data_IF_998751706801
#
_entry.id   IF_998751706801
#
_cell.length_a   1.000
_cell.length_b   1.000
_cell.length_c   1.000
_cell.angle_alpha   90.00
_cell.angle_beta   90.00
_cell.angle_gamma   90.00
#
_symmetry.space_group_name_H-M   'P 1'
#
loop_
_entity.id
_entity.type
_entity.pdbx_description
1 polymer ?
#
# COMPACT_ATOMS: atom_id res chain seq x y z
N UNK A 1 -9.26 -4.52 17.79
CA UNK A 1 -9.21 -5.87 17.33
C UNK A 1 -10.74 -6.27 17.40
N UNK A 2 -11.51 -6.48 16.56
CA UNK A 2 -12.97 -7.10 17.02
C UNK A 2 -13.28 -7.93 17.03
N UNK A 3 -12.49 -9.23 16.69
CA UNK A 3 -12.49 -10.64 16.81
C UNK A 3 -11.52 -11.47 17.65
N UNK A 4 -11.64 -12.40 18.65
CA UNK A 4 -10.47 -13.27 18.71
C UNK A 4 -9.80 -14.63 17.67
N UNK A 5 -9.36 -15.36 17.47
CA UNK A 5 -8.83 -15.98 16.58
C UNK A 5 -8.60 -17.31 17.71
N UNK A 6 -8.53 -18.86 16.72
CA UNK A 6 -8.96 -19.78 17.43
C UNK A 6 -7.78 -20.47 17.11
N UNK A 7 -7.28 -20.61 15.84
CA UNK A 7 -6.54 -21.67 14.88
C UNK A 7 -5.86 -20.65 13.84
N UNK A 8 -6.19 -19.43 12.98
CA UNK A 8 -5.29 -18.25 12.38
C UNK A 8 -4.61 -17.34 13.44
N UNK A 9 -3.22 -17.35 12.98
CA UNK A 9 -2.61 -16.10 14.08
C UNK A 9 -2.88 -14.99 13.57
N UNK A 10 -3.01 -14.06 14.55
CA UNK A 10 -2.99 -12.43 14.33
C UNK A 10 -1.78 -12.08 13.57
N UNK A 11 -2.42 -10.88 11.91
CA UNK A 11 -1.79 -11.07 10.96
C UNK A 11 -0.48 -9.70 11.80
N UNK A 12 0.39 -9.25 10.85
CA UNK A 12 1.17 -8.20 11.03
C UNK A 12 0.52 -6.99 11.16
N UNK A 13 1.18 -6.27 12.55
CA UNK A 13 0.31 -4.82 13.06
C UNK A 13 0.63 -3.79 12.21
N UNK A 14 -0.18 -2.36 12.61
CA UNK A 14 0.07 -1.25 12.36
C UNK A 14 1.72 -0.86 12.70
N UNK A 15 2.45 -1.30 13.93
CA UNK A 15 3.58 -0.52 14.17
C UNK A 15 4.85 -1.78 13.46
N UNK A 16 4.63 -2.80 13.06
CA UNK A 16 5.13 -3.34 12.31
C UNK A 16 5.27 -2.76 11.09
N UNK A 17 3.90 -2.30 9.80
CA UNK A 17 3.79 -2.08 9.31
C UNK A 17 4.56 -0.79 8.91
N UNK A 18 4.48 0.11 9.94
CA UNK A 18 5.76 1.59 9.80
C UNK A 18 6.79 1.10 9.92
N UNK A 19 7.29 0.07 10.64
CA UNK A 19 8.94 -0.02 10.40
C UNK A 19 9.19 -0.90 9.11
N UNK A 20 8.78 -1.60 8.36
CA UNK A 20 8.71 -2.10 7.53
C UNK A 20 8.60 -0.86 6.22
N UNK A 21 7.64 -0.22 5.82
CA UNK A 21 7.73 1.12 5.15
C UNK A 21 9.06 1.62 5.46
N UNK A 22 9.74 2.20 6.41
CA UNK A 22 10.42 2.60 6.07
C UNK A 22 12.03 2.46 6.51
N UNK A 23 12.09 0.85 6.45
CA UNK A 23 13.06 0.06 6.68
C UNK A 23 14.20 0.79 6.08
N UNK A 24 14.74 0.96 4.83
CA UNK A 24 15.60 1.60 3.88
C UNK A 24 15.83 2.42 4.30
N UNK A 25 14.95 3.80 4.48
CA UNK A 25 14.73 4.94 3.98
C UNK A 25 16.40 6.04 4.95
N UNK A 26 16.65 5.02 5.52
CA UNK A 26 17.44 5.63 6.82
C UNK A 26 17.43 6.34 8.08
N UNK A 27 16.18 6.42 8.11
CA UNK A 27 15.53 7.20 8.91
C UNK A 27 15.69 5.75 10.60
N UNK A 28 15.79 6.85 12.02
CA UNK A 28 15.22 5.99 13.20
C UNK A 28 14.14 5.80 13.65
N UNK A 29 13.06 4.91 13.28
CA UNK A 29 12.04 4.70 13.84
C UNK A 29 12.10 3.87 15.29
N UNK A 30 11.04 4.52 16.14
CA UNK A 30 11.16 4.23 17.60
C UNK A 30 9.61 3.79 17.64
N UNK A 31 9.55 3.07 18.11
CA UNK A 31 8.12 2.12 18.69
C UNK A 31 8.47 2.21 20.36
N UNK A 32 7.63 3.16 20.81
CA UNK A 32 7.44 3.34 21.98
C UNK A 32 6.37 2.23 22.93
N UNK A 33 6.89 1.72 23.27
CA UNK A 33 6.70 0.15 23.86
C UNK A 33 7.34 -0.65 24.81
N UNK A 34 7.03 -1.26 26.29
CA UNK A 34 7.78 -2.33 26.64
C UNK A 34 8.61 -3.54 25.60
N UNK A 35 9.35 -3.82 26.16
CA UNK A 35 10.56 -4.21 24.29
C UNK A 35 10.00 -5.80 24.37
N UNK A 36 8.80 -6.27 24.64
CA UNK A 36 8.61 -7.91 24.96
C UNK A 36 7.41 -8.02 24.25
N UNK A 37 6.53 -6.88 23.68
CA UNK A 37 5.64 -6.79 23.16
C UNK A 37 5.67 -6.95 21.16
N UNK A 38 6.70 -5.81 20.49
CA UNK A 38 6.92 -5.80 19.53
C UNK A 38 8.12 -6.59 18.86
N UNK A 39 9.13 -7.29 19.74
CA UNK A 39 10.62 -7.98 19.47
C UNK A 39 9.60 -9.01 18.34
N UNK A 40 8.43 -9.13 18.65
CA UNK A 40 8.33 -10.39 17.08
C UNK A 40 8.81 -9.74 15.78
N UNK A 41 8.47 -8.71 15.86
CA UNK A 41 8.97 -7.75 14.22
C UNK A 41 10.22 -7.96 13.56
N UNK A 42 11.36 -8.22 14.46
CA UNK A 42 12.77 -8.55 13.85
C UNK A 42 12.51 -9.90 13.59
N UNK A 43 11.89 -10.97 14.33
CA UNK A 43 11.95 -12.35 14.44
C UNK A 43 10.96 -13.05 13.66
N UNK A 44 10.16 -12.14 13.06
CA UNK A 44 8.78 -12.97 12.51
C UNK A 44 8.54 -12.33 11.16
N UNK A 45 8.25 -10.79 11.32
CA UNK A 45 7.53 -9.47 10.36
C UNK A 45 8.66 -9.15 9.05
N UNK A 46 9.51 -8.98 9.40
CA UNK A 46 10.70 -8.52 8.55
C UNK A 46 11.81 -9.73 8.31
N UNK A 47 11.45 -9.32 6.73
CA UNK A 47 12.18 -10.15 6.26
C UNK A 47 13.68 -10.07 5.77
N UNK A 48 14.13 -9.05 5.89
CA UNK A 48 15.33 -7.97 5.59
C UNK A 48 16.21 -7.80 7.17
N UNK A 49 15.75 -8.49 8.05
CA UNK A 49 16.58 -8.26 9.68
C UNK A 49 17.61 -8.62 9.43
N UNK A 50 18.11 -9.73 8.71
CA UNK A 50 19.54 -10.60 9.11
C UNK A 50 20.24 -10.15 7.63
N UNK A 51 19.75 -9.87 7.10
CA UNK A 51 20.58 -9.12 5.41
C UNK A 51 20.78 -7.61 5.16
N UNK A 52 20.04 -6.89 6.39
CA UNK A 52 20.33 -5.59 5.71
C UNK A 52 20.46 -4.61 7.34
N UNK A 53 20.68 -3.76 7.66
CA UNK A 53 20.72 -3.03 8.35
C UNK A 53 19.45 -1.85 8.76
N UNK A 54 19.01 -1.64 9.90
CA UNK A 54 18.04 -0.38 9.80
C UNK A 54 17.73 0.19 11.29
N UNK A 55 17.70 1.28 11.51
CA UNK A 55 17.82 1.78 12.90
C UNK A 55 16.33 1.69 13.26
N UNK A 56 15.83 0.92 13.53
CA UNK A 56 14.39 0.57 14.46
C UNK A 56 14.79 -0.28 15.63
N UNK A 57 14.12 0.82 16.72
CA UNK A 57 14.08 0.85 18.31
C UNK A 57 12.77 0.69 18.76
N UNK A 58 13.08 0.06 19.62
CA UNK A 58 12.09 -0.16 20.87
C UNK A 58 12.63 0.68 22.22
N UNK A 59 11.52 1.73 22.81
CA UNK A 59 11.89 2.53 24.11
C UNK A 59 12.79 2.24 25.44
N UNK A 60 11.47 0.62 25.53
CA UNK A 60 11.42 -0.16 26.68
C UNK A 60 10.91 0.44 27.47
N UNK A 61 9.42 0.81 27.64
CA UNK A 61 9.23 1.27 28.36
C UNK A 61 8.30 0.40 29.58
N UNK A 62 8.58 1.11 30.98
CA UNK A 62 8.43 0.40 31.94
C UNK A 62 7.48 0.34 32.88
N UNK A 63 6.65 -0.46 33.62
CA UNK A 63 5.37 -0.02 34.36
C UNK A 63 5.53 1.15 35.33
N UNK A 64 6.75 1.59 35.40
CA UNK A 64 6.72 2.84 36.39
C UNK A 64 6.76 3.73 35.43
N UNK A 65 7.25 4.35 34.34
CA UNK A 65 7.24 5.08 33.11
C UNK A 65 5.65 5.32 32.28
N UNK A 66 5.23 3.91 32.35
CA UNK A 66 3.84 4.21 31.63
C UNK A 66 2.63 4.69 33.02
N UNK A 67 2.82 4.11 34.07
CA UNK A 67 1.98 4.70 35.34
C UNK A 67 2.00 6.44 35.78
N UNK A 68 3.30 6.75 35.75
CA UNK A 68 4.03 8.10 36.32
C UNK A 68 3.86 9.12 35.33
N UNK A 69 3.95 8.52 33.48
CA UNK A 69 4.36 9.76 32.37
C UNK A 69 6.18 9.84 32.91
N UNK A 70 6.94 9.33 32.26
CA UNK A 70 8.49 9.82 31.55
C UNK A 70 8.68 10.40 30.45
N UNK A 71 8.18 11.46 29.83
CA UNK A 71 8.31 11.81 28.60
C UNK A 71 9.92 11.94 28.30
N UNK A 72 10.57 13.00 29.84
CA UNK A 72 11.96 13.72 29.19
C UNK A 72 12.92 12.01 29.13
N UNK A 73 12.60 10.78 30.43
CA UNK A 73 13.45 10.01 29.77
C UNK A 73 13.33 9.35 28.29
N UNK A 74 12.03 9.46 27.51
CA UNK A 74 12.01 8.98 26.30
C UNK A 74 12.44 9.88 25.18
N UNK A 75 12.47 11.04 25.39
CA UNK A 75 13.35 12.65 24.60
C UNK A 75 15.06 12.32 25.07
N UNK A 76 15.34 12.19 25.89
CA UNK A 76 16.99 11.98 26.10
C UNK A 76 17.19 10.83 25.14
N UNK A 77 16.83 9.58 25.76
CA UNK A 77 17.26 8.40 24.72
C UNK A 77 17.55 7.94 23.18
N UNK A 78 16.62 9.18 22.80
CA UNK A 78 16.36 9.63 21.30
C UNK A 78 17.04 10.39 21.13
N UNK A 79 17.69 11.32 21.81
CA UNK A 79 18.42 12.40 21.53
C UNK A 79 19.85 12.16 21.59
N UNK A 80 20.12 11.04 22.51
CA UNK A 80 21.41 10.67 22.73
C UNK A 80 21.76 9.50 21.71
N UNK A 81 20.76 9.05 20.85
CA UNK A 81 20.58 7.90 19.84
C UNK A 81 20.75 8.34 18.95
N UNK A 82 20.23 9.60 18.81
CA UNK A 82 20.06 10.28 17.59
C UNK A 82 21.37 11.41 17.20
N UNK A 83 22.78 11.59 18.05
CA UNK A 83 23.51 12.32 18.09
C UNK A 83 24.74 11.34 17.97
N UNK A 84 24.24 9.84 18.03
CA UNK A 84 25.21 8.86 17.49
C UNK A 84 25.61 8.59 16.23
N UNK A 85 23.94 8.37 15.63
CA UNK A 85 23.63 7.61 14.41
C UNK A 85 23.47 8.05 13.55
N UNK A 86 22.77 9.43 13.75
CA UNK A 86 22.20 10.62 12.86
C UNK A 86 21.96 10.32 11.44
N UNK A 87 20.63 10.21 12.10
CA UNK A 87 19.31 9.63 11.36
C UNK A 87 18.82 10.62 10.12
N UNK A 88 18.60 10.44 9.00
CA UNK A 88 18.01 11.43 8.34
C UNK A 88 16.52 11.76 9.08
N UNK A 89 15.87 11.04 9.46
CA UNK A 89 14.74 11.37 10.02
C UNK A 89 14.53 10.66 11.47
N UNK A 90 13.80 11.02 11.86
CA UNK A 90 12.76 10.19 13.27
C UNK A 90 11.13 10.04 13.37
N UNK A 91 11.05 8.67 13.25
CA UNK A 91 9.60 8.52 13.37
C UNK A 91 9.13 7.80 14.30
N UNK A 92 8.02 8.56 15.27
CA UNK A 92 8.05 8.31 16.37
C UNK A 92 6.25 7.14 16.27
N UNK A 93 6.45 5.57 16.32
CA UNK A 93 5.13 4.34 16.53
C UNK A 93 4.77 4.43 17.84
N UNK A 94 3.41 4.15 18.03
CA UNK A 94 2.65 3.82 19.66
C UNK A 94 2.17 2.13 19.85
N UNK A 95 2.83 1.86 20.33
CA UNK A 95 2.04 0.30 20.74
C UNK A 95 0.77 0.86 21.65
N UNK A 96 -0.11 -0.29 22.20
CA UNK A 96 -1.43 -0.15 22.82
C UNK A 96 -1.09 0.40 23.73
N UNK A 97 -0.12 0.39 24.53
CA UNK A 97 0.28 0.98 26.24
C UNK A 97 0.27 2.73 25.74
N UNK A 98 1.15 2.92 25.56
CA UNK A 98 0.97 4.61 25.00
C UNK A 98 -0.08 5.28 24.53
N UNK A 99 -0.68 4.60 23.42
CA UNK A 99 -1.99 4.63 23.09
C UNK A 99 -3.02 4.93 24.16
N UNK A 100 -3.35 3.97 24.75
CA UNK A 100 -4.38 4.03 26.40
C UNK A 100 -4.20 4.97 26.99
N UNK A 101 -3.11 5.49 27.15
CA UNK A 101 -2.20 6.41 28.43
C UNK A 101 -2.66 7.80 27.72
N UNK A 102 -2.80 8.16 26.46
CA UNK A 102 -3.02 9.15 25.84
C UNK A 102 -1.64 9.94 25.31
N UNK A 103 -0.54 9.28 25.61
CA UNK A 103 0.77 10.18 24.76
C UNK A 103 0.60 10.97 23.79
N UNK A 104 0.64 11.82 23.83
CA UNK A 104 0.66 13.22 23.05
C UNK A 104 2.07 12.63 21.86
N UNK A 105 2.65 11.73 21.12
CA UNK A 105 3.30 11.79 20.40
C UNK A 105 3.13 13.15 19.34
N UNK A 106 2.39 13.56 18.85
CA UNK A 106 2.78 14.96 18.06
C UNK A 106 3.51 16.28 19.10
N UNK A 107 3.42 16.32 20.08
CA UNK A 107 3.99 17.07 21.24
C UNK A 107 5.40 16.66 21.02
N UNK A 108 5.73 15.46 21.50
CA UNK A 108 7.06 14.65 21.65
C UNK A 108 7.95 14.79 20.19
N UNK A 109 7.54 14.63 18.93
CA UNK A 109 7.66 14.93 17.94
C UNK A 109 8.51 16.61 17.74
N UNK A 110 7.64 17.13 18.48
CA UNK A 110 8.16 18.70 17.94
C UNK A 110 8.96 19.21 18.98
N UNK A 111 9.21 18.49 20.16
CA UNK A 111 10.31 18.55 21.32
C UNK A 111 11.82 17.87 20.70
N UNK A 112 11.29 16.66 20.12
CA UNK A 112 12.57 16.44 19.39
C UNK A 112 12.94 16.76 18.38
N UNK A 113 12.13 17.65 17.47
CA UNK A 113 12.59 18.33 16.29
C UNK A 113 13.12 19.12 16.96
N UNK A 114 13.16 20.25 17.76
CA UNK A 114 13.83 20.73 18.32
C UNK A 114 15.08 21.51 19.14
N UNK A 115 15.30 19.61 19.80
CA UNK A 115 16.34 19.39 20.55
C UNK A 115 17.57 18.93 19.67
N UNK A 116 16.91 17.86 18.27
CA UNK A 116 17.98 17.26 17.27
C UNK A 116 18.19 18.10 15.95
N UNK A 117 17.40 19.23 15.88
CA UNK A 117 17.45 19.35 14.35
C UNK A 117 17.32 18.60 12.87
N UNK A 118 16.92 18.00 13.70
CA UNK A 118 16.32 16.46 12.88
C UNK A 118 14.54 16.43 12.61
N UNK A 119 14.26 16.35 11.05
CA UNK A 119 12.78 16.18 11.18
C UNK A 119 11.95 14.86 11.94
N UNK A 120 11.41 15.42 12.90
CA UNK A 120 10.36 14.39 13.37
C UNK A 120 9.26 14.22 13.31
N UNK A 121 8.76 13.01 12.99
CA UNK A 121 6.87 12.89 12.82
C UNK A 121 6.86 11.58 13.69
N UNK A 122 5.36 11.70 13.92
CA UNK A 122 4.44 10.65 14.38
C UNK A 122 3.68 10.40 13.46
N UNK A 123 3.88 8.87 13.51
CA UNK A 123 2.74 8.20 12.89
C UNK A 123 1.61 7.57 13.59
N UNK A 124 0.01 8.20 13.76
CA UNK A 124 -0.63 7.41 15.08
C UNK A 124 -0.92 5.96 14.76
N UNK A 125 -0.18 5.29 14.87
CA UNK A 125 -0.79 3.94 15.59
C UNK A 125 -1.21 3.50 16.54
N UNK A 126 -1.36 2.44 17.17
CA UNK A 126 -2.28 1.88 18.48
C UNK A 126 -2.12 0.43 18.74
N UNK A 127 -1.26 -0.42 17.68
CA UNK A 127 -0.94 -1.97 17.47
C UNK A 127 -2.67 -2.90 17.25
N UNK A 128 -3.43 -2.09 17.29
CA UNK A 128 -4.85 -2.26 17.25
C UNK A 128 -5.52 -2.42 15.63
N UNK A 129 -4.75 -1.73 14.57
CA UNK A 129 -4.64 -2.05 13.21
C UNK A 129 -4.18 -3.00 12.38
N UNK A 130 -4.72 -3.79 11.12
CA UNK A 130 -3.63 -3.82 10.31
C UNK A 130 -2.24 -2.98 9.85
N UNK A 131 -1.51 -4.08 9.15
CA UNK A 131 -0.02 -3.47 8.40
C UNK A 131 -0.16 -2.59 7.87
N UNK A 132 -1.16 -2.17 7.04
CA UNK A 132 -1.86 -1.96 5.56
C UNK A 132 -2.15 -0.04 6.36
N UNK A 133 -2.42 -0.01 7.47
CA UNK A 133 -2.88 1.51 8.16
C UNK A 133 -1.91 2.06 8.36
N UNK A 134 -0.77 1.30 9.23
CA UNK A 134 0.57 1.99 9.58
C UNK A 134 1.51 2.53 8.70
N UNK A 135 1.80 1.23 7.89
CA UNK A 135 2.37 1.44 6.63
C UNK A 135 2.25 2.70 5.78
N UNK A 136 1.32 2.53 5.36
CA UNK A 136 0.04 3.41 4.51
C UNK A 136 0.48 4.89 5.15
N UNK A 137 0.36 5.40 6.31
CA UNK A 137 0.25 6.56 7.27
C UNK A 137 1.74 6.81 6.77
N UNK A 138 3.09 5.72 7.48
CA UNK A 138 3.99 5.89 7.17
C UNK A 138 4.95 6.68 5.90
N UNK A 139 4.44 5.99 4.98
CA UNK A 139 4.37 6.76 3.13
C UNK A 139 3.94 7.90 3.45
N UNK A 140 3.02 7.50 3.85
CA UNK A 140 2.25 9.49 3.88
C UNK A 140 2.81 10.40 4.43
N UNK A 141 3.45 9.67 5.70
CA UNK A 141 4.08 11.31 6.09
C UNK A 141 5.55 11.57 5.10
N UNK A 142 6.27 10.45 4.63
CA UNK A 142 7.36 10.48 3.36
C UNK A 142 6.91 11.40 2.23
N UNK A 143 6.07 11.26 1.91
CA UNK A 143 5.30 12.14 0.41
C UNK A 143 5.39 13.42 1.17
N UNK A 144 4.75 13.79 2.30
CA UNK A 144 4.37 14.86 2.89
C UNK A 144 5.71 15.94 3.26
N UNK A 145 6.32 15.21 4.13
CA UNK A 145 7.66 15.94 4.60
C UNK A 145 9.07 16.17 3.47
N UNK A 146 9.27 14.75 2.38
CA UNK A 146 10.41 14.64 2.17
C UNK A 146 10.41 15.02 0.65
N UNK A 147 9.09 15.02 -0.01
CA UNK A 147 9.34 15.24 -1.70
C UNK A 147 9.34 16.60 -2.02
N UNK A 148 9.91 17.10 -3.25
CA UNK A 148 10.29 18.43 -3.08
C UNK A 148 9.67 19.04 -4.72
N UNK A 149 9.18 20.24 -4.62
CA UNK A 149 8.44 20.74 -6.10
C UNK A 149 9.94 20.35 -7.08
N UNK A 150 9.43 19.38 -8.05
CA UNK A 150 10.50 19.29 -9.34
C UNK A 150 10.41 20.42 -9.93
N UNK A 151 11.91 21.08 -10.25
CA UNK A 151 11.96 22.34 -11.11
C UNK A 151 11.12 22.04 -12.40
N UNK A 152 10.32 22.89 -12.77
CA UNK A 152 9.40 22.65 -13.86
C UNK A 152 10.08 22.68 -15.01
N UNK A 153 11.28 21.56 -15.06
CA UNK A 153 11.48 20.81 -16.70
C UNK A 153 11.29 19.43 -16.79
N UNK A 154 9.63 19.62 -17.85
CA UNK A 154 9.40 18.55 -18.45
C UNK A 154 8.04 18.31 -18.28
N UNK A 155 7.41 18.86 -17.87
CA UNK A 155 5.82 18.78 -17.80
C UNK A 155 4.98 19.89 -18.97
N UNK A 156 5.04 19.12 -19.78
CA UNK A 156 4.03 20.13 -21.26
C UNK A 156 4.40 21.37 -21.17
N UNK A 157 5.50 21.53 -22.03
CA UNK A 157 6.05 22.83 -22.87
C UNK A 157 4.91 23.48 -23.34
N UNK A 158 4.66 24.68 -22.92
CA UNK A 158 3.53 25.68 -23.58
C UNK A 158 3.55 25.31 -25.12
N UNK A 159 2.35 25.14 -25.22
CA UNK A 159 2.22 24.76 -26.91
C UNK A 159 1.90 26.23 -27.09
N UNK A 160 3.07 26.24 -28.56
CA UNK A 160 3.06 27.59 -29.27
C UNK A 160 1.82 27.56 -30.02
N UNK A 161 0.99 28.75 -30.13
CA UNK A 161 -0.41 28.67 -30.28
C UNK A 161 -0.25 29.35 -32.08
N UNK A 162 0.16 28.46 -32.89
CA UNK A 162 0.43 28.70 -34.13
C UNK A 162 0.49 26.82 -35.20
N UNK A 163 -0.56 26.37 -36.03
CA UNK A 163 -0.99 25.74 -37.08
C UNK A 163 -0.07 24.41 -37.10
N UNK A 164 -0.87 22.98 -36.44
CA UNK A 164 -1.14 22.06 -37.61
C UNK A 164 0.70 21.34 -37.60
N UNK A 165 1.41 20.97 -36.80
CA UNK A 165 2.14 20.02 -36.80
C UNK A 165 2.06 19.04 -35.28
N UNK A 166 1.46 17.67 -34.87
CA UNK A 166 1.39 17.16 -33.96
C UNK A 166 3.23 16.87 -33.61
N UNK A 167 4.27 17.20 -33.24
CA UNK A 167 5.69 16.87 -33.01
C UNK A 167 4.83 15.93 -31.76
N UNK A 168 5.49 14.50 -32.38
CA UNK A 168 5.98 13.39 -31.20
C UNK A 168 6.97 13.74 -30.50
N UNK A 169 6.80 15.15 -29.31
CA UNK A 169 7.45 14.68 -28.43
C UNK A 169 7.22 13.74 -27.16
N UNK A 170 8.06 12.94 -26.72
CA UNK A 170 8.48 12.01 -26.17
C UNK A 170 7.81 12.30 -24.91
N UNK A 171 6.72 11.63 -24.83
CA UNK A 171 6.31 12.41 -23.31
C UNK A 171 6.71 11.47 -22.10
N UNK A 172 6.92 12.24 -21.36
CA UNK A 172 8.13 11.45 -20.06
C UNK A 172 7.12 10.50 -19.41
N UNK A 173 7.69 9.33 -19.90
CA UNK A 173 7.28 7.88 -18.93
C UNK A 173 7.70 7.62 -17.34
N UNK A 174 8.07 8.47 -17.14
CA UNK A 174 8.53 8.11 -15.62
C UNK A 174 7.26 7.72 -14.41
N UNK A 175 7.52 6.79 -13.39
CA UNK A 175 6.67 6.47 -13.01
C UNK A 175 6.94 5.74 -11.74
N UNK A 176 6.79 6.55 -10.76
CA UNK A 176 6.81 5.77 -9.27
C UNK A 176 5.92 4.94 -8.67
N UNK A 177 6.36 3.68 -7.70
CA UNK A 177 6.09 2.37 -7.58
C UNK A 177 5.59 2.56 -6.34
N UNK A 178 4.52 2.97 -5.71
CA UNK A 178 4.05 3.16 -4.55
C UNK A 178 3.42 1.58 -3.69
N UNK A 179 3.83 1.44 -2.57
CA UNK A 179 3.15 0.28 -1.77
C UNK A 179 4.25 -1.05 -1.42
N UNK A 180 5.10 -0.84 -2.47
CA UNK A 180 5.79 -2.17 -2.46
C UNK A 180 6.55 -2.54 -1.22
N UNK A 181 6.23 -3.25 -0.42
CA UNK A 181 6.07 -3.27 0.61
C UNK A 181 6.50 -5.29 1.16
N UNK A 182 7.43 -5.15 1.61
CA UNK A 182 8.52 -6.60 1.52
C UNK A 182 6.98 -7.80 2.21
N UNK A 183 5.97 -6.97 3.08
CA UNK A 183 4.80 -7.91 3.42
C UNK A 183 4.18 -8.45 2.35
N UNK A 184 3.29 -7.52 1.47
CA UNK A 184 3.01 -7.80 0.39
C UNK A 184 3.48 -8.44 -1.06
N UNK A 185 4.70 -7.98 -1.15
CA UNK A 185 5.41 -8.47 -2.08
C UNK A 185 6.43 -9.47 -2.36
N UNK A 186 6.73 -9.71 -1.22
CA UNK A 186 7.99 -10.58 -0.40
C UNK A 186 9.58 -9.86 -0.95
N UNK A 187 10.05 -11.12 -1.47
CA UNK A 187 11.35 -10.11 -1.46
C UNK A 187 11.76 -9.63 -2.25
N UNK A 188 12.90 -8.57 -2.74
CA UNK A 188 13.35 -7.23 -3.29
C UNK A 188 13.14 -8.03 -5.06
N UNK A 189 13.57 -9.82 -5.20
CA UNK A 189 13.73 -10.00 -6.26
C UNK A 189 12.49 -10.02 -7.02
N UNK A 190 10.92 -10.42 -6.54
CA UNK A 190 9.60 -10.03 -7.06
C UNK A 190 9.64 -8.30 -7.25
N UNK A 191 9.62 -7.50 -6.57
CA UNK A 191 10.49 -5.86 -7.13
C UNK A 191 10.71 -5.99 -8.32
N UNK A 192 11.89 -6.15 -8.15
CA UNK A 192 12.91 -6.35 -9.28
C UNK A 192 12.22 -6.73 -10.53
N UNK A 193 11.27 -7.93 -10.55
CA UNK A 193 10.94 -8.65 -11.97
C UNK A 193 9.89 -7.80 -11.94
N UNK A 194 8.90 -6.84 -11.02
CA UNK A 194 7.84 -6.27 -11.75
C UNK A 194 8.57 -5.00 -12.27
N UNK A 195 9.48 -4.34 -11.77
CA UNK A 195 10.12 -3.03 -12.37
C UNK A 195 10.46 -3.93 -13.93
N UNK A 196 11.18 -4.98 -14.05
CA UNK A 196 11.70 -5.70 -15.52
C UNK A 196 10.48 -5.17 -16.45
N UNK A 197 9.79 -6.27 -15.73
CA UNK A 197 8.40 -6.30 -16.68
C UNK A 197 7.51 -4.44 -17.22
N UNK A 198 7.50 -3.76 -16.24
CA UNK A 198 7.34 -2.45 -17.24
C UNK A 198 8.21 -1.59 -17.50
N UNK A 199 9.44 -2.08 -17.69
CA UNK A 199 10.92 -1.32 -18.48
C UNK A 199 10.43 -1.95 -19.91
N UNK A 200 10.02 -3.02 -19.79
CA UNK A 200 9.66 -3.88 -21.25
C UNK A 200 8.68 -3.46 -22.23
N UNK A 201 7.84 -2.60 -21.15
CA UNK A 201 6.56 -1.49 -21.88
C UNK A 201 7.11 0.09 -21.90
N UNK A 202 8.58 0.43 -21.78
CA UNK A 202 8.74 1.34 -22.01
C UNK A 202 8.70 2.68 -20.74
N UNK A 203 8.21 2.01 -19.54
CA UNK A 203 8.11 2.85 -18.72
C UNK A 203 9.67 2.87 -17.86
N UNK A 204 10.12 4.19 -17.46
CA UNK A 204 10.98 4.73 -16.70
C UNK A 204 10.69 4.49 -15.31
N UNK A 205 11.01 3.84 -14.29
CA UNK A 205 10.74 3.52 -13.16
C UNK A 205 11.55 4.74 -11.94
N UNK A 206 11.19 5.97 -11.77
CA UNK A 206 11.84 6.53 -11.07
C UNK A 206 12.25 6.76 -9.27
N UNK A 207 11.33 6.11 -8.93
CA UNK A 207 11.31 5.65 -7.32
C UNK A 207 10.37 4.33 -6.85
N UNK A 208 10.56 3.78 -5.93
CA UNK A 208 10.31 2.57 -5.44
C UNK A 208 10.45 2.81 -3.81
N UNK A 209 9.02 2.50 -3.40
CA UNK A 209 8.19 3.14 -1.76
C UNK A 209 8.08 2.07 -0.91
N UNK A 210 8.34 2.15 0.09
CA UNK A 210 8.61 0.80 0.99
C UNK A 210 9.97 -0.06 0.76
N UNK A 211 10.38 -0.65 -0.36
CA UNK A 211 11.48 -1.75 -0.44
C UNK A 211 12.03 -1.27 -2.10
N UNK A 212 13.69 -1.47 -1.85
CA UNK A 212 14.54 -1.16 -3.12
C UNK A 212 15.01 0.09 -3.62
N UNK A 213 14.78 1.42 -2.80
CA UNK A 213 15.03 2.74 -2.96
C UNK A 213 15.44 3.68 -1.64
N UNK A 214 16.52 4.78 -1.90
CA UNK A 214 16.75 5.36 -1.23
C UNK A 214 15.63 6.53 -0.85
N UNK A 215 15.71 7.37 0.48
CA UNK A 215 15.15 8.47 0.31
C UNK A 215 15.17 9.73 -0.25
N UNK A 216 16.53 9.67 -0.77
CA UNK A 216 17.01 10.88 -2.21
C UNK A 216 15.93 10.57 -3.29
N UNK A 217 15.77 8.92 -3.51
CA UNK A 217 15.36 8.65 -4.75
C UNK A 217 13.59 9.13 -4.45
N UNK A 218 12.98 8.54 -3.34
CA UNK A 218 11.70 9.21 -3.46
C UNK A 218 11.70 11.06 -3.19
N UNK A 219 12.40 11.46 -2.54
CA UNK A 219 12.49 12.70 -3.12
C UNK A 219 12.03 14.19 -3.80
N UNK A 220 12.42 12.82 -5.06
CA UNK A 220 12.15 13.35 -6.47
C UNK A 220 10.98 13.21 -6.94
N UNK A 221 10.00 12.13 -6.02
CA UNK A 221 8.66 11.94 -6.52
C UNK A 221 7.61 12.74 -7.18
N UNK A 222 8.03 13.96 -7.27
CA UNK A 222 7.12 14.98 -8.03
C UNK A 222 7.74 15.14 -9.61
N UNK A 223 8.98 14.52 -9.89
CA UNK A 223 8.89 14.69 -11.56
C UNK A 223 8.52 13.83 -11.68
N UNK A 224 7.58 12.19 -11.24
CA UNK A 224 6.82 11.59 -12.32
C UNK A 224 5.94 12.25 -12.53
N UNK A 225 5.22 11.05 -13.90
CA UNK A 225 4.35 11.27 -15.03
C UNK A 225 2.81 10.98 -14.00
N UNK A 226 3.11 10.07 -13.31
CA UNK A 226 2.32 8.77 -13.07
C UNK A 226 2.77 8.30 -11.76
N UNK A 227 2.04 8.01 -10.80
CA UNK A 227 1.95 6.99 -10.07
C UNK A 227 1.38 5.66 -9.78
N UNK A 228 2.21 4.32 -9.88
CA UNK A 228 1.10 3.23 -9.93
C UNK A 228 1.47 2.73 -8.19
N UNK A 229 0.20 2.45 -7.77
CA UNK A 229 0.25 1.44 -6.46
C UNK A 229 -0.70 0.34 -6.47
N UNK A 230 0.97 -0.22 -6.11
CA UNK A 230 1.16 -2.32 -6.30
C UNK A 230 0.41 -2.58 -5.52
N UNK A 231 0.50 -2.14 -3.98
CA UNK A 231 -0.82 -2.49 -2.93
C UNK A 231 -1.27 -1.65 -2.68
N UNK A 232 -2.61 -1.50 -1.68
CA UNK A 232 -3.24 -0.87 -0.85
C UNK A 232 -2.39 0.20 0.24
N UNK A 233 -1.43 -0.19 1.04
CA UNK A 233 -0.07 0.63 1.23
C UNK A 233 -0.18 1.85 0.67
N UNK A 234 0.26 1.84 -0.65
CA UNK A 234 0.72 2.80 -1.34
C UNK A 234 -0.28 4.12 -1.49
N UNK A 235 -1.94 3.45 -1.28
CA UNK A 235 -2.91 4.49 -1.82
C UNK A 235 -2.44 6.18 -1.07
N UNK A 236 -2.13 6.03 0.51
CA UNK A 236 -2.14 7.30 1.19
C UNK A 236 -0.88 8.46 0.91
N UNK A 237 0.30 7.55 0.25
CA UNK A 237 1.06 8.21 -0.48
C UNK A 237 0.52 8.97 -2.15
N UNK A 238 0.45 8.25 -2.10
CA UNK A 238 -0.34 8.87 -3.94
C UNK A 238 -1.21 9.73 -3.80
N UNK A 239 -2.20 9.47 -2.86
CA UNK A 239 -3.31 11.03 -2.85
C UNK A 239 -2.21 11.98 -2.08
N UNK A 240 -1.17 12.15 -1.10
CA UNK A 240 -0.63 13.25 -1.01
C UNK A 240 0.44 13.80 -1.97
N UNK A 241 0.67 12.81 -3.43
CA UNK A 241 1.58 13.06 -4.24
C UNK A 241 0.32 13.99 -5.24
N UNK A 242 -0.85 13.68 -5.56
CA UNK A 242 -2.04 13.95 -6.01
C UNK A 242 -2.38 15.39 -5.58
N UNK A 243 -1.83 15.94 -4.25
CA UNK A 243 -2.65 17.06 -3.81
C UNK A 243 -1.65 18.04 -4.23
N UNK A 244 -0.15 17.26 -3.86
CA UNK A 244 1.19 18.24 -3.10
C UNK A 244 1.56 18.74 -4.78
N UNK A 245 1.43 17.83 -6.07
CA UNK A 245 2.10 17.80 -7.66
C UNK A 245 0.86 17.33 -8.31
N UNK A 246 -0.55 17.50 -8.04
CA UNK A 246 -1.45 17.01 -8.97
C UNK A 246 -1.11 15.55 -9.94
N UNK A 247 0.10 14.95 -9.72
CA UNK A 247 0.45 13.47 -10.17
C UNK A 247 -0.40 12.09 -9.41
N UNK A 248 -1.44 11.91 -11.15
CA UNK A 248 -2.44 11.04 -11.05
C UNK A 248 -1.98 9.73 -10.95
N UNK A 249 -2.61 9.02 -10.17
CA UNK A 249 -2.56 7.46 -10.03
C UNK A 249 -3.32 6.78 -10.43
N UNK A 250 -2.62 5.16 -11.12
CA UNK A 250 -3.50 3.88 -10.83
C UNK A 250 -2.99 2.82 -10.02
N UNK A 251 -4.21 2.18 -9.44
CA UNK A 251 -4.00 1.32 -8.26
C UNK A 251 -3.90 -0.27 -9.39
N UNK A 252 -3.36 -1.24 -9.12
CA UNK A 252 -3.25 -2.52 -9.85
C UNK A 252 -1.65 -2.95 -9.49
N UNK A 253 -1.51 -4.48 -9.36
CA UNK A 253 -0.34 -5.00 -9.35
C UNK A 253 0.64 -5.40 -10.71
N UNK A 254 1.48 -5.34 -11.16
CA UNK A 254 1.71 -5.93 -12.62
C UNK A 254 2.31 -7.02 -12.31
N UNK A 255 1.37 -8.27 -12.29
CA UNK A 255 1.62 -9.62 -12.39
C UNK A 255 1.74 -9.94 -13.11
N UNK A 256 2.34 -11.21 -13.79
CA UNK A 256 2.45 -12.00 -15.23
C UNK A 256 1.01 -11.94 -15.81
N UNK A 257 1.46 -11.54 -17.19
CA UNK A 257 0.26 -11.72 -18.02
C UNK A 257 -0.66 -10.28 -17.94
N UNK A 258 -0.41 -9.57 -16.91
CA UNK A 258 -1.14 -8.17 -16.39
C UNK A 258 -0.66 -7.01 -16.90
N UNK A 259 0.81 -7.00 -17.12
CA UNK A 259 1.73 -5.85 -17.30
C UNK A 259 1.26 -5.17 -18.63
N UNK A 260 0.48 -5.47 -19.21
CA UNK A 260 0.22 -4.94 -20.84
C UNK A 260 -0.56 -4.15 -21.01
N UNK A 261 -1.88 -4.57 -19.82
CA UNK A 261 -3.04 -4.14 -19.69
C UNK A 261 -2.79 -2.68 -18.90
N UNK A 262 -2.36 -2.71 -17.41
CA UNK A 262 -1.70 -1.79 -17.01
C UNK A 262 -0.58 -0.93 -17.70
N UNK A 263 0.25 -1.00 -18.77
CA UNK A 263 0.70 -0.25 -19.17
C UNK A 263 -0.21 0.64 -20.19
N UNK A 264 -1.13 0.10 -20.49
CA UNK A 264 -2.12 0.72 -21.74
C UNK A 264 -3.23 1.50 -20.72
N UNK A 265 -3.49 1.33 -19.36
CA UNK A 265 -3.91 2.04 -18.48
C UNK A 265 -3.40 3.37 -18.31
N UNK A 266 -1.99 3.08 -18.10
CA UNK A 266 -1.55 4.11 -17.30
C UNK A 266 -0.84 5.20 -19.31
N UNK A 267 -0.93 4.95 -19.89
CA UNK A 267 -0.65 5.55 -21.45
C UNK A 267 -2.18 6.39 -21.22
N UNK A 268 -3.38 5.74 -20.91
CA UNK A 268 -4.94 6.72 -21.00
C UNK A 268 -4.97 7.47 -20.31
N UNK A 269 -4.32 7.21 -18.74
CA UNK A 269 -4.21 8.12 -17.75
C UNK A 269 -3.04 9.60 -17.91
N UNK A 270 -2.33 9.04 -18.72
CA UNK A 270 -0.87 10.16 -18.81
C UNK A 270 -1.93 11.37 -19.92
N UNK A 271 -2.60 10.27 -21.00
CA UNK A 271 -3.16 11.25 -22.03
C UNK A 271 -4.13 12.16 -21.89
N UNK A 272 -5.04 11.66 -20.57
CA UNK A 272 -6.38 12.36 -20.22
C UNK A 272 -5.45 13.76 -19.38
N UNK A 273 -4.39 13.45 -18.03
CA UNK A 273 -4.14 14.42 -17.47
C UNK A 273 -3.51 15.49 -17.96
N UNK A 274 -3.32 15.34 -19.58
CA UNK A 274 -2.13 16.35 -20.45
C UNK A 274 -3.17 17.43 -20.53
N UNK A 275 -4.38 17.18 -20.90
CA UNK A 275 -5.84 17.86 -21.27
C UNK A 275 -6.26 18.60 -19.91
N UNK A 276 -6.51 18.78 -18.70
CA UNK A 276 -6.75 19.24 -17.88
C UNK A 276 -5.91 20.08 -16.79
N UNK A 277 -4.90 20.02 -17.06
CA UNK A 277 -3.86 20.78 -16.44
C UNK A 277 -3.76 22.31 -17.28
N UNK A 278 -4.12 22.29 -18.23
CA UNK A 278 -3.86 24.01 -19.07
C UNK A 278 -5.04 24.65 -18.60
N UNK A 279 -6.14 24.15 -17.61
CA UNK A 279 -7.11 24.58 -16.78
C UNK A 279 -7.07 25.47 -15.47
N UNK A 280 -6.14 25.02 -14.94
CA UNK A 280 -5.96 25.31 -13.28
C UNK A 280 -4.71 25.94 -13.38
N UNK A 281 -4.55 27.05 -13.75
CA UNK A 281 -4.00 28.41 -13.29
C UNK A 281 -4.44 28.90 -12.32
N UNK A 282 -4.29 28.48 -11.12
CA UNK A 282 -4.37 30.30 -10.26
C UNK A 282 -4.41 29.50 -8.86
N UNK A 283 -2.93 30.17 -8.08
CA UNK A 283 -2.82 30.75 -6.72
C UNK A 283 -3.41 29.98 -5.84
N UNK A 284 -2.50 29.18 -5.12
CA UNK A 284 -2.51 28.73 -3.47
C UNK A 284 -1.29 27.74 -3.60
N UNK A 285 0.22 28.47 -3.41
CA UNK A 285 1.11 27.46 -2.33
C UNK A 285 1.46 28.20 -1.29
N UNK A 286 0.80 28.41 -0.98
CA UNK A 286 1.44 28.86 0.90
C UNK A 286 1.48 27.53 1.31
N UNK A 287 2.64 27.95 2.30
CA UNK A 287 3.23 26.05 3.11
C UNK A 287 1.98 26.33 4.02
N UNK A 288 1.72 24.94 3.16
CA UNK A 288 1.07 23.67 4.63
C UNK A 288 2.00 22.92 4.90
N UNK A 289 2.85 23.06 5.65
CA UNK A 289 3.77 21.89 6.61
C UNK A 289 3.21 21.39 7.66
N UNK A 290 2.13 20.90 8.19
CA UNK A 290 1.65 21.06 9.01
C UNK A 290 0.84 20.19 9.43
N UNK A 291 -0.37 19.33 8.32
CA UNK A 291 -1.54 18.53 8.89
C UNK A 291 -1.88 17.76 7.73
N UNK A 292 -0.88 16.87 7.46
CA UNK A 292 -1.27 15.73 6.39
C UNK A 292 -2.38 14.69 7.09
N UNK A 293 -2.37 14.63 8.58
CA UNK A 293 -2.81 13.70 9.46
C UNK A 293 -4.68 14.20 9.76
N UNK A 294 -4.38 15.55 9.36
CA UNK A 294 -5.94 16.19 10.05
C UNK A 294 -7.52 15.36 8.89
N UNK A 295 -7.18 14.95 8.20
CA UNK A 295 -8.22 14.26 7.62
C UNK A 295 -8.19 12.56 6.75
N UNK A 296 -7.73 11.65 8.15
CA UNK A 296 -7.09 10.46 7.63
C UNK A 296 -8.15 9.60 6.71
N UNK A 297 -9.22 9.58 6.75
CA UNK A 297 -10.34 8.94 5.89
C UNK A 297 -9.86 9.59 4.53
N UNK A 298 -9.87 10.61 4.62
CA UNK A 298 -9.90 11.13 2.69
C UNK A 298 -8.35 10.21 2.12
N UNK A 299 -7.10 10.35 2.89
CA UNK A 299 -6.01 9.20 2.22
C UNK A 299 -5.96 8.26 1.76
N UNK A 300 -7.46 7.47 2.11
CA UNK A 300 -7.65 6.16 1.84
C UNK A 300 -8.43 6.37 0.35
N UNK A 301 -9.05 7.16 0.16
CA UNK A 301 -9.96 7.63 -0.55
C UNK A 301 -9.32 6.73 -2.32
N UNK A 302 -10.30 5.85 -3.05
CA UNK A 302 -9.64 5.68 -4.10
C UNK A 302 -11.11 5.35 -5.27
N UNK A 303 -11.26 6.01 -6.60
CA UNK A 303 -12.57 5.85 -7.32
C UNK A 303 -12.13 4.67 -8.32
N UNK A 304 -13.66 3.99 -8.45
CA UNK A 304 -13.49 2.54 -9.28
C UNK A 304 -12.68 3.19 -10.75
N UNK A 305 -12.50 4.46 -11.61
CA UNK A 305 -11.69 4.35 -12.01
C UNK A 305 -10.04 4.31 -12.26
N UNK A 306 -9.74 4.52 -10.98
CA UNK A 306 -8.09 4.34 -11.07
C UNK A 306 -8.01 2.99 -10.90
N UNK A 307 -9.07 2.01 -10.23
CA UNK A 307 -8.83 0.58 -10.06
C UNK A 307 -8.67 0.01 -11.28
N UNK A 308 -7.55 -0.50 -12.07
CA UNK A 308 -7.75 -1.27 -13.28
C UNK A 308 -8.45 -2.71 -13.24
N UNK A 309 -8.27 -3.75 -12.04
CA UNK A 309 -8.84 -4.52 -11.95
C UNK A 309 -10.34 -4.71 -12.26
N UNK A 310 -10.69 -3.62 -12.22
CA UNK A 310 -12.39 -3.86 -11.80
C UNK A 310 -13.09 -3.48 -13.36
N UNK A 311 -11.91 -3.32 -14.85
CA UNK A 311 -12.32 -2.86 -16.07
C UNK A 311 -12.57 -4.49 -16.98
N UNK A 312 -12.09 -5.54 -16.29
CA UNK A 312 -12.20 -6.54 -16.81
C UNK A 312 -13.75 -7.05 -16.72
N UNK A 313 -14.73 -6.81 -15.79
CA UNK A 313 -16.06 -7.28 -15.80
C UNK A 313 -16.89 -7.21 -17.02
N UNK A 314 -16.84 -5.70 -17.01
CA UNK A 314 -17.87 -5.03 -17.77
C UNK A 314 -17.69 -5.14 -19.45
N UNK A 315 -16.70 -5.96 -19.89
CA UNK A 315 -16.17 -6.24 -21.33
C UNK A 315 -17.01 -7.72 -21.41
N UNK A 316 -16.99 -8.32 -20.31
CA UNK A 316 -17.89 -10.32 -20.90
C UNK A 316 -19.41 -9.76 -20.96
N UNK A 317 -20.15 -8.70 -20.58
CA UNK A 317 -21.64 -8.36 -20.85
C UNK A 317 -21.72 -7.91 -22.12
N UNK A 318 -20.85 -7.81 -23.02
CA UNK A 318 -20.54 -6.95 -24.25
C UNK A 318 -20.54 -7.88 -25.76
N UNK A 319 -20.52 -9.01 -25.12
CA UNK A 319 -20.77 -9.81 -26.47
C UNK A 319 -21.72 -10.56 -26.47
N UNK A 320 -23.35 -9.79 -27.38
CA UNK A 320 -23.89 -10.59 -27.56
C UNK A 320 -24.62 -9.50 -28.53
N UNK A 321 -25.12 -10.06 -30.07
CA UNK A 321 -25.95 -9.95 -31.07
C UNK A 321 -26.35 -8.78 -31.51
N UNK A 322 -25.10 -8.42 -33.05
CA UNK A 322 -26.23 -7.74 -34.15
C UNK A 322 -27.46 -8.78 -33.74
N UNK A 323 -28.62 -8.19 -33.56
CA UNK A 323 -29.89 -8.94 -34.06
C UNK A 323 -31.02 -7.67 -33.72
N UNK A 324 -31.60 -6.99 -33.93
CA UNK A 324 -32.62 -5.85 -33.07
C UNK A 324 -33.81 -6.53 -33.89
N UNK A 325 -34.20 -6.29 -32.16
CA UNK A 325 -35.62 -6.38 -31.42
C UNK A 325 -35.39 -5.83 -30.50
N UNK A 326 -36.11 -4.55 -30.36
CA UNK A 326 -36.45 -4.00 -29.31
C UNK A 326 -37.50 -4.73 -28.50
N UNK A 327 -36.88 -5.13 -27.17
CA UNK A 327 -38.14 -5.74 -26.21
C UNK A 327 -37.66 -5.40 -24.74
N UNK A 328 -38.90 -4.51 -24.46
CA UNK A 328 -38.67 -3.76 -23.04
C UNK A 328 -38.23 -5.20 -21.62
N UNK A 329 -37.24 -4.62 -21.46
CA UNK A 329 -36.38 -5.42 -19.88
C UNK A 329 -37.62 -5.32 -18.81
N UNK A 330 -37.96 -6.43 -18.30
CA UNK A 330 -38.46 -6.58 -16.90
C UNK A 330 -37.76 -6.40 -16.01
N UNK A 331 -38.23 -5.11 -14.63
CA UNK A 331 -37.76 -5.15 -13.68
C UNK A 331 -37.78 -6.12 -12.82
N UNK A 332 -36.50 -6.59 -12.62
CA UNK A 332 -35.93 -7.82 -11.61
C UNK A 332 -34.77 -8.76 -11.69
N UNK A 333 -33.74 -8.03 -11.95
CA UNK A 333 -32.25 -9.05 -12.11
C UNK A 333 -32.29 -9.61 -10.52
N UNK A 334 -33.24 -11.23 -9.97
CA UNK A 334 -32.63 -11.42 -8.98
C UNK A 334 -31.05 -12.15 -9.54
N UNK A 335 -30.14 -11.58 -9.52
CA UNK A 335 -29.03 -12.11 -9.76
C UNK A 335 -28.75 -13.05 -8.93
N UNK A 336 -29.09 -14.55 -9.79
CA UNK A 336 -28.01 -15.50 -9.03
C UNK A 336 -26.92 -15.40 -8.68
N UNK A 337 -26.24 -15.12 -7.66
CA UNK A 337 -25.19 -15.40 -7.65
C UNK A 337 -24.56 -16.92 -7.62
N UNK A 338 -23.91 -17.47 -9.06
CA UNK A 338 -23.67 -18.88 -8.94
C UNK A 338 -22.27 -18.79 -8.18
N UNK A 339 -22.14 -19.93 -7.66
CA UNK A 339 -20.93 -20.51 -6.50
C UNK A 339 -19.34 -20.05 -7.71
N UNK A 340 -18.35 -19.21 -7.01
CA UNK A 340 -17.18 -19.16 -7.45
C UNK A 340 -16.35 -20.15 -7.86
N UNK A 341 -15.69 -20.19 -8.98
CA UNK A 341 -15.00 -21.88 -9.60
C UNK A 341 -13.63 -21.57 -8.56
N UNK A 342 -13.33 -20.16 -7.76
CA UNK A 342 -12.01 -20.05 -7.40
C UNK A 342 -11.98 -19.12 -6.22
N UNK A 343 -12.07 -18.93 -5.07
CA UNK A 343 -12.04 -18.44 -3.94
C UNK A 343 -10.51 -17.89 -3.34
N UNK A 344 -10.24 -16.35 -3.56
CA UNK A 344 -8.81 -16.16 -3.34
C UNK A 344 -8.80 -15.28 -2.30
N UNK A 345 -8.00 -15.52 -0.74
CA UNK A 345 -7.76 -14.83 0.16
C UNK A 345 -6.44 -14.12 0.36
N UNK A 346 -6.47 -13.04 0.49
CA UNK A 346 -5.59 -12.10 0.51
C UNK A 346 -5.92 -10.16 0.78
N UNK A 347 -4.85 -9.70 0.53
CA UNK A 347 -4.67 -7.81 0.26
C UNK A 347 -5.57 -7.73 -1.10
N UNK A 348 -6.30 -6.54 -1.55
CA UNK A 348 -7.33 -6.40 -2.38
C UNK A 348 -6.61 -5.96 -3.41
N UNK A 349 -5.56 -4.93 -3.85
CA UNK A 349 -4.97 -4.71 -5.13
C UNK A 349 -3.77 -5.45 -5.66
N UNK A 350 -3.02 -6.72 -5.10
CA UNK A 350 -2.37 -7.61 -5.03
C UNK A 350 -3.49 -9.25 -5.71
N UNK A 351 -4.59 -9.66 -4.93
CA UNK A 351 -5.03 -10.02 -5.48
C UNK A 351 -6.39 -10.70 -6.13
N UNK A 352 -6.31 -8.66 -6.46
CA UNK A 352 -7.88 -8.42 -7.02
C UNK A 352 -6.83 -8.32 -8.48
N UNK A 353 -5.77 -7.81 -8.66
CA UNK A 353 -5.47 -8.16 -10.17
C UNK A 353 -4.68 -9.70 -10.56
N UNK A 354 -4.50 -10.46 -9.51
CA UNK A 354 -4.53 -11.94 -9.74
C UNK A 354 -5.82 -12.37 -9.98
N UNK A 355 -6.75 -12.01 -9.50
CA UNK A 355 -7.92 -12.63 -10.10
C UNK A 355 -8.51 -11.80 -11.25
N UNK A 356 -8.31 -10.62 -11.83
CA UNK A 356 -8.35 -10.62 -13.06
C UNK A 356 -7.53 -11.50 -14.06
N UNK A 357 -6.18 -11.90 -14.06
CA UNK A 357 -5.45 -12.59 -14.86
C UNK A 357 -5.93 -13.79 -14.92
N UNK A 358 -6.50 -14.37 -14.00
CA UNK A 358 -7.24 -15.95 -13.60
C UNK A 358 -8.41 -15.72 -14.61
N UNK A 359 -9.24 -14.92 -14.15
CA UNK A 359 -11.00 -14.37 -14.95
C UNK A 359 -10.12 -14.28 -16.46
N UNK A 360 -9.39 -13.57 -16.97
CA UNK A 360 -9.48 -13.58 -18.47
C UNK A 360 -8.36 -14.64 -19.09
N UNK A 361 -7.31 -15.18 -18.37
CA UNK A 361 -6.70 -16.24 -18.86
C UNK A 361 -7.55 -17.46 -18.86
N UNK A 362 -8.18 -17.85 -17.99
CA UNK A 362 -9.30 -19.24 -18.09
C UNK A 362 -10.50 -19.28 -17.89
N UNK A 363 -10.97 -18.19 -18.23
CA UNK A 363 -12.68 -17.69 -18.03
C UNK A 363 -13.07 -18.08 -17.00
N UNK A 364 -12.62 -17.97 -15.38
CA UNK A 364 -13.13 -18.69 -14.28
C UNK A 364 -13.87 -17.33 -13.48
N UNK A 365 -14.64 -17.54 -12.67
CA UNK A 365 -15.25 -16.82 -12.12
C UNK A 365 -13.83 -16.90 -10.59
N UNK A 366 -13.39 -15.93 -10.16
CA UNK A 366 -12.71 -15.59 -8.85
C UNK A 366 -13.74 -14.68 -8.29
N UNK A 367 -13.49 -15.30 -6.78
CA UNK A 367 -14.53 -13.98 -5.62
C UNK A 367 -13.19 -14.22 -4.66
N UNK A 368 -12.78 -12.74 -4.30
CA UNK A 368 -11.81 -11.91 -3.51
C UNK A 368 -12.27 -12.22 -1.82
N UNK A 369 -11.92 -13.30 -0.90
CA UNK A 369 -12.00 -12.43 0.30
C UNK A 369 -10.72 -11.68 0.58
N UNK A 370 -11.27 -10.51 1.74
CA UNK A 370 -10.45 -9.80 1.70
C UNK A 370 -10.73 -9.89 3.56
N UNK A 371 -9.02 -10.11 4.46
CA UNK A 371 -9.16 -10.26 5.78
C UNK A 371 -8.63 -8.80 6.25
N UNK A 372 -8.55 -7.71 5.35
CA UNK A 372 -7.38 -6.64 5.91
C UNK A 372 -8.73 -5.77 6.15
N UNK A 373 -8.37 -4.43 6.82
CA UNK A 373 -9.54 -3.46 7.39
C UNK A 373 -9.46 -2.57 6.35
N UNK A 374 -8.83 -2.22 5.42
CA UNK A 374 -8.68 -0.54 4.09
C UNK A 374 -9.02 -1.87 2.77
N UNK A 375 -10.56 -1.72 2.75
CA UNK A 375 -10.95 -2.48 1.07
C UNK A 375 -11.94 -1.47 1.19
N UNK A 376 -12.32 -0.42 1.48
CA UNK A 376 -13.04 0.69 0.82
C UNK A 376 -12.73 1.32 -0.81
N UNK A 377 -13.47 1.27 -1.67
CA UNK A 377 -12.96 1.23 -3.26
C UNK A 377 -12.32 0.60 -3.60
N UNK A 378 -12.16 -0.68 -3.59
CA UNK A 378 -11.06 -1.79 -3.88
C UNK A 378 -11.29 -3.44 -4.11
N UNK A 379 -12.64 -3.60 -3.86
CA UNK A 379 -13.20 -4.73 -3.53
C UNK A 379 -14.51 -4.42 -5.04
N UNK A 380 -14.00 -5.67 -6.14
CA UNK A 380 -15.11 -5.62 -6.98
C UNK A 380 -16.35 -6.32 -6.50
N UNK A 381 -17.47 -6.00 -7.48
CA UNK A 381 -18.81 -6.55 -7.38
C UNK A 381 -19.28 -8.22 -7.06
N UNK A 382 -19.19 -8.39 -5.75
CA UNK A 382 -19.06 -9.96 -5.12
C UNK A 382 -17.37 -10.33 -4.98
N UNK A 383 -16.57 -9.51 -4.54
CA UNK A 383 -15.50 -9.52 -3.48
C UNK A 383 -16.55 -9.27 -2.16
N UNK A 384 -15.66 -9.86 -1.08
CA UNK A 384 -16.00 -9.49 -0.15
C UNK A 384 -15.30 -9.14 0.95
N UNK A 385 -14.79 -8.32 2.13
CA UNK A 385 -14.57 -7.94 3.18
C UNK A 385 -14.71 -8.78 4.33
N UNK A 386 -13.54 -9.54 4.47
CA UNK A 386 -14.15 -10.56 6.40
C UNK A 386 -13.64 -10.10 7.73
N UNK A 387 -14.56 -9.74 8.28
CA UNK A 387 -13.74 -9.90 9.75
C UNK A 387 -13.64 -11.06 10.57
N UNK A 388 -12.74 -11.83 10.66
CA UNK A 388 -12.44 -13.05 11.64
C UNK A 388 -12.91 -14.10 10.80
N UNK A 389 -12.11 -15.20 11.90
CA UNK A 389 -12.04 -16.27 11.66
C UNK A 389 -13.03 -17.32 11.69
N UNK A 390 -14.23 -16.84 12.06
CA UNK A 390 -15.44 -17.58 11.95
C UNK A 390 -16.29 -17.19 10.85
N UNK A 391 -16.18 -16.30 10.44
CA UNK A 391 -16.98 -15.43 9.35
C UNK A 391 -15.58 -16.34 7.76
N UNK A 392 -14.89 -16.27 7.76
CA UNK A 392 -14.18 -16.87 7.08
C UNK A 392 -14.25 -18.10 7.16
N UNK A 393 -14.71 -19.03 7.72
CA UNK A 393 -14.65 -20.55 7.63
C UNK A 393 -15.81 -20.64 7.00
N UNK A 394 -16.86 -19.90 7.43
CA UNK A 394 -18.25 -19.84 7.02
C UNK A 394 -18.02 -19.96 5.25
N UNK A 395 -17.73 -18.97 4.96
CA UNK A 395 -17.63 -18.41 3.47
C UNK A 395 -17.29 -19.68 2.94
N UNK A 396 -15.86 -20.23 3.64
CA UNK A 396 -14.76 -21.35 2.61
C UNK A 396 -15.67 -22.73 2.43
N UNK A 397 -16.99 -23.09 3.49
CA UNK A 397 -17.84 -24.53 3.45
C UNK A 397 -18.08 -25.05 1.87
N UNK A 398 -18.31 -23.91 1.14
CA UNK A 398 -18.86 -24.24 -0.15
C UNK A 398 -17.65 -23.87 -1.28
N UNK A 399 -16.09 -23.41 -1.03
CA UNK A 399 -15.11 -22.92 -2.02
C UNK A 399 -14.25 -24.14 -2.28
N UNK A 400 -14.69 -24.95 -3.71
CA UNK A 400 -13.60 -25.68 -4.44
C UNK A 400 -12.42 -25.43 -4.36
N UNK A 401 -11.63 -24.46 -5.35
CA UNK A 401 -10.43 -24.30 -5.45
C UNK A 401 -10.55 -22.97 -4.06
N UNK A 402 -9.55 -23.36 -3.40
CA UNK A 402 -9.05 -22.29 -2.65
C UNK A 402 -7.29 -21.39 -2.76
N UNK A 403 -7.28 -20.02 -3.29
CA UNK A 403 -5.75 -19.47 -3.11
C UNK A 403 -5.51 -18.76 -2.30
N UNK A 404 -4.11 -18.67 -1.26
CA UNK A 404 -4.32 -18.46 0.26
C UNK A 404 -2.89 -18.80 0.59
N UNK A 405 -2.76 -17.60 1.72
CA UNK A 405 -1.79 -18.35 2.51
C UNK A 405 -1.60 -19.54 3.60
N UNK A 406 -1.09 -20.59 3.76
CA UNK A 406 -0.87 -21.57 4.17
C UNK A 406 -1.96 -21.60 5.62
N UNK A 407 -1.43 -20.53 6.48
CA UNK A 407 -2.34 -20.34 7.29
C UNK A 407 -4.06 -20.64 7.55
N UNK A 408 -4.12 -20.29 6.26
CA UNK A 408 -5.85 -20.90 6.31
C UNK A 408 -6.10 -22.06 5.99
N UNK A 409 -5.34 -22.85 6.00
CA UNK A 409 -5.15 -23.95 5.18
C UNK A 409 -6.30 -25.44 6.60
N UNK A 410 -6.10 -24.70 7.84
CA UNK A 410 -6.77 -25.21 8.81
C UNK A 410 -8.16 -25.49 9.24
N UNK A 411 -8.85 -24.07 8.01
CA UNK A 411 -9.78 -23.71 8.42
C UNK A 411 -10.55 -23.99 7.06
N UNK A 412 -10.22 -24.82 6.21
CA UNK A 412 -10.56 -24.81 4.78
C UNK A 412 -11.16 -26.09 5.22
N UNK A 413 -12.33 -26.56 3.76
CA UNK A 413 -13.09 -27.87 3.65
C UNK A 413 -11.82 -28.84 3.28
N UNK A 414 -11.92 -29.64 3.67
CA UNK A 414 -10.86 -31.12 3.14
C UNK A 414 -11.07 -31.38 1.82
N UNK A 415 -12.14 -31.20 1.76
CA UNK A 415 -12.56 -31.70 -0.26
C UNK A 415 -12.00 -30.54 -1.02
N UNK A 416 -11.99 -29.59 -0.53
CA UNK A 416 -10.97 -27.97 -1.43
C UNK A 416 -9.66 -28.42 -2.16
N UNK A 417 -9.41 -27.87 -3.27
CA UNK A 417 -7.98 -28.04 -3.73
C UNK A 417 -7.47 -26.54 -3.23
N UNK A 418 -6.45 -26.68 -2.47
CA UNK A 418 -6.14 -25.78 -2.16
C UNK A 418 -3.99 -25.17 -2.76
N UNK A 419 -4.68 -24.48 -3.34
CA UNK A 419 -3.23 -23.54 -3.30
C UNK A 419 -2.26 -22.73 -2.91
N UNK A 420 -1.68 -23.23 -2.04
CA UNK A 420 -0.36 -22.27 -1.26
C UNK A 420 -0.31 -20.85 -1.58
N UNK A 421 -0.55 -19.87 -1.34
CA UNK A 421 0.52 -18.86 -1.83
C UNK A 421 0.41 -17.73 -0.23
N UNK A 422 1.70 -17.73 -0.13
CA UNK A 422 2.31 -17.33 1.33
C UNK A 422 2.18 -15.89 1.17
N UNK A 423 2.10 -15.27 2.17
CA UNK A 423 1.90 -13.55 2.12
C UNK A 423 2.38 -13.21 3.43
N UNK A 424 3.62 -12.67 3.31
CA UNK A 424 4.59 -12.25 5.08
C UNK A 424 3.79 -11.51 5.86
N UNK A 425 3.10 -10.53 5.11
CA UNK A 425 2.29 -9.90 6.32
C UNK A 425 1.24 -10.93 7.29
N UNK A 426 1.02 -11.83 6.67
CA UNK A 426 0.04 -13.18 7.82
C UNK A 426 0.82 -14.21 7.85
N UNK A 427 1.86 -14.92 6.83
CA UNK A 427 2.67 -15.94 8.32
C UNK A 427 3.95 -15.73 8.47
N UNK A 428 4.40 -14.44 7.87
CA UNK A 428 5.79 -13.89 8.41
C UNK A 428 7.06 -14.64 7.76
N UNK A 429 7.74 -14.88 7.98
CA UNK A 429 9.45 -15.62 7.29
C UNK A 429 8.73 -17.23 7.62
N UNK A 430 8.03 -17.94 7.98
CA UNK A 430 7.65 -19.46 8.15
C UNK A 430 7.92 -19.79 7.29
N UNK A 431 7.10 -19.36 5.38
CA UNK A 431 6.87 -20.55 4.50
C UNK A 431 8.37 -19.50 3.52
N UNK A 432 9.25 -18.71 3.90
CA UNK A 432 10.42 -18.11 3.10
C UNK A 432 11.12 -19.31 2.59
N UNK A 433 11.97 -19.71 2.93
CA UNK A 433 12.72 -21.31 2.76
C UNK A 433 12.13 -21.89 1.65
N UNK A 434 10.92 -22.09 1.55
CA UNK A 434 10.23 -22.98 0.70
C UNK A 434 9.57 -22.72 -0.51
N UNK A 435 9.29 -20.80 -0.52
CA UNK A 435 9.01 -20.71 -2.08
C UNK A 435 9.86 -19.06 -2.28
N UNK A 436 10.89 -18.90 -1.74
CA UNK A 436 11.65 -17.87 -2.03
C UNK A 436 13.50 -18.16 -2.08
N UNK A 437 13.58 -19.34 -1.80
CA UNK A 437 14.85 -19.96 -1.85
C UNK A 437 15.25 -20.27 -2.96
N UNK A 438 16.30 -19.79 -3.78
CA UNK A 438 16.52 -19.72 -4.88
C UNK A 438 17.25 -21.46 -5.07
#
# INVERSE_FOLDING_TARGET
MRQAYRIIPIYTADVSGVCSALYELGGMTVMHDPSGCNSTYNTHDEIRWYDQDSLIFISGLTDIDAIMGNDEKFLQDIEEAAKELKPKFIALASSPIPFMNGTDFQGLARALTARTEIPVFSVPTSGMHDYVYGAGLALAEIAGHFTGAAEKTGRCSEVPTGSAERSTEKRSRKLNLLGATPLDLGPQSAVDAMKKRLKNYGWEILSTWAMGDTLEALSRAGEAALNLVVSSVGIPAANVLKEKFGTPFLVGTPVEGYEGQISDALERIADRSCGEWVNKKDDSAEESGGQILGKQEELWKVTPEQVIYFQGRNSLSAVSDHSGESREMPDKEEVFFSVPDITIIGEPVTMGSLAAVIEQKYGKKVQLLCPLEITEGLLRKGDEAICGEEAMEEKLKTARIIVADPLYRPICPKTAIFYEMPHIAFSGRIYLRKYFSE
#
